data_IF_491363792874
#
_entry.id   IF_491363792874
#
_cell.length_a   1.000
_cell.length_b   1.000
_cell.length_c   1.000
_cell.angle_alpha   90.00
_cell.angle_beta   90.00
_cell.angle_gamma   90.00
#
_symmetry.space_group_name_H-M   'P 1'
#
loop_
_entity.id
_entity.type
_entity.pdbx_description
1 polymer ?
#
# COMPACT_ATOMS: atom_id res chain seq x y z
N UNK A 1 23.23 -10.88 -50.07
CA UNK A 1 24.53 -10.77 -49.42
C UNK A 1 24.01 -9.43 -48.47
N UNK A 2 23.98 -9.10 -47.50
CA UNK A 2 23.95 -10.20 -46.25
C UNK A 2 22.83 -10.21 -44.74
N UNK A 3 22.15 -10.93 -45.00
CA UNK A 3 21.00 -11.18 -44.06
C UNK A 3 21.95 -11.27 -42.23
N UNK A 4 22.71 -10.25 -42.02
CA UNK A 4 23.27 -10.40 -40.78
C UNK A 4 21.84 -10.32 -39.47
N UNK A 5 22.43 -11.44 -39.16
CA UNK A 5 21.46 -12.20 -38.09
C UNK A 5 21.38 -10.74 -36.67
N UNK A 6 20.19 -10.68 -36.55
CA UNK A 6 19.90 -10.00 -35.05
C UNK A 6 20.20 -10.87 -34.39
N UNK A 7 21.14 -10.83 -33.44
CA UNK A 7 21.58 -11.72 -32.25
C UNK A 7 20.67 -12.22 -31.44
N UNK A 8 20.28 -13.55 -31.06
CA UNK A 8 18.78 -13.69 -30.78
C UNK A 8 18.90 -13.18 -28.96
N UNK A 9 20.02 -12.72 -28.80
CA UNK A 9 19.97 -12.08 -27.36
C UNK A 9 19.26 -10.60 -27.43
N UNK A 10 19.26 -10.10 -28.53
CA UNK A 10 18.74 -8.54 -28.54
C UNK A 10 17.09 -8.38 -28.54
N UNK A 11 16.90 -9.66 -29.19
CA UNK A 11 15.38 -10.15 -29.28
C UNK A 11 15.11 -10.88 -28.00
N UNK A 12 15.46 -11.70 -27.27
CA UNK A 12 14.94 -11.65 -25.68
C UNK A 12 15.06 -10.95 -24.63
N UNK A 13 16.17 -9.81 -25.07
CA UNK A 13 15.97 -8.66 -24.34
C UNK A 13 14.43 -7.99 -24.31
N UNK A 14 14.37 -7.87 -25.76
CA UNK A 14 12.85 -6.98 -25.76
C UNK A 14 11.77 -7.84 -25.59
N UNK A 15 11.66 -9.16 -25.67
CA UNK A 15 10.53 -9.67 -25.27
C UNK A 15 9.95 -9.86 -23.87
N UNK A 16 11.21 -10.11 -23.34
CA UNK A 16 11.42 -9.75 -21.59
C UNK A 16 11.14 -8.61 -20.88
N UNK A 17 11.62 -7.52 -21.47
CA UNK A 17 10.86 -5.80 -21.07
C UNK A 17 9.54 -5.59 -21.53
N UNK A 18 9.38 -6.70 -22.47
CA UNK A 18 7.37 -6.31 -22.91
C UNK A 18 6.89 -6.70 -21.58
N UNK A 19 7.52 -7.96 -21.55
CA UNK A 19 6.09 -9.50 -20.20
C UNK A 19 6.34 -8.82 -19.42
N UNK A 20 7.74 -7.83 -18.73
CA UNK A 20 8.09 -7.48 -17.72
C UNK A 20 7.03 -5.89 -17.59
N UNK A 21 6.79 -5.16 -18.88
CA UNK A 21 5.91 -4.06 -19.05
C UNK A 21 3.99 -4.38 -18.91
N UNK A 22 3.96 -5.73 -19.43
CA UNK A 22 2.62 -6.14 -19.56
C UNK A 22 2.10 -7.34 -18.10
N UNK A 23 2.81 -7.22 -16.74
CA UNK A 23 3.09 -7.71 -15.61
C UNK A 23 2.80 -6.91 -14.94
N UNK A 24 3.27 -5.63 -15.24
CA UNK A 24 3.06 -4.24 -14.56
C UNK A 24 1.92 -4.04 -14.79
N UNK A 25 1.18 -3.64 -15.93
CA UNK A 25 0.58 -3.05 -16.59
C UNK A 25 -1.16 -3.95 -15.51
N UNK A 26 -1.55 -5.26 -15.27
CA UNK A 26 -1.63 -6.39 -14.99
C UNK A 26 -2.22 -5.87 -13.51
N UNK A 27 -0.86 -5.56 -12.36
CA UNK A 27 -0.49 -5.30 -11.43
C UNK A 27 -1.66 -3.98 -11.14
N UNK A 28 -1.27 -2.59 -11.70
CA UNK A 28 -2.09 -1.73 -11.60
C UNK A 28 -3.21 -1.90 -11.82
N UNK A 29 -3.41 -2.29 -12.56
CA UNK A 29 -4.96 -2.86 -12.87
C UNK A 29 -5.67 -3.35 -11.53
N UNK A 30 -4.95 -4.37 -10.74
CA UNK A 30 -5.57 -5.12 -9.97
C UNK A 30 -5.71 -3.91 -8.62
N UNK A 31 -4.72 -3.08 -8.63
CA UNK A 31 -4.44 -2.53 -7.28
C UNK A 31 -5.64 -1.28 -7.37
N UNK A 32 -6.06 -0.71 -8.87
CA UNK A 32 -7.47 0.05 -9.00
C UNK A 32 -8.39 -0.53 -9.01
N UNK A 33 -8.93 -1.83 -9.50
CA UNK A 33 -10.07 -2.69 -8.71
C UNK A 33 -9.91 -2.66 -7.63
N UNK A 34 -8.68 -3.17 -6.45
CA UNK A 34 -9.15 -3.04 -5.38
C UNK A 34 -9.36 -2.13 -4.62
N UNK A 35 -8.68 -0.43 -4.89
CA UNK A 35 -8.70 0.64 -4.43
C UNK A 35 -10.43 0.91 -4.72
N UNK A 36 -11.00 0.90 -6.05
CA UNK A 36 -12.40 0.83 -6.64
C UNK A 36 -13.39 0.50 -5.87
N UNK A 37 -13.07 -0.82 -5.12
CA UNK A 37 -13.97 -1.70 -4.71
C UNK A 37 -13.42 -0.96 -3.06
N UNK A 38 -13.16 -0.73 -2.40
CA UNK A 38 -12.61 -0.28 -1.02
C UNK A 38 -13.25 0.80 -0.78
N UNK A 39 -13.14 1.97 -2.32
CA UNK A 39 -13.86 3.32 -2.30
C UNK A 39 -15.25 3.01 -2.29
N UNK A 40 -15.94 2.31 -2.82
CA UNK A 40 -17.32 1.92 -3.11
C UNK A 40 -17.84 1.40 -1.64
N UNK A 41 -17.35 0.51 -0.80
CA UNK A 41 -17.54 -0.09 0.31
C UNK A 41 -17.45 1.33 1.33
N UNK A 42 -16.48 1.51 1.16
CA UNK A 42 -16.40 2.86 2.16
C UNK A 42 -17.05 4.17 2.27
N UNK A 43 -17.58 4.43 0.95
CA UNK A 43 -18.80 5.61 0.71
C UNK A 43 -19.61 4.61 0.95
N UNK A 44 -20.25 3.88 0.43
CA UNK A 44 -21.29 2.89 0.58
C UNK A 44 -22.06 2.98 2.45
N UNK A 45 -20.97 2.63 3.35
CA UNK A 45 -21.05 2.59 5.08
C UNK A 45 -21.05 3.87 4.96
N UNK A 46 -20.48 5.18 4.48
CA UNK A 46 -20.73 6.21 4.93
C UNK A 46 -22.32 6.70 4.26
N UNK A 47 -22.65 6.28 3.51
CA UNK A 47 -24.21 6.74 3.30
C UNK A 47 -25.44 5.99 3.81
N UNK A 48 -24.86 4.53 4.68
CA UNK A 48 -25.68 3.91 5.25
C UNK A 48 -25.46 4.71 6.74
N UNK A 49 -24.34 4.85 7.01
CA UNK A 49 -24.29 5.42 8.54
C UNK A 49 -25.19 6.56 8.19
N UNK A 50 -25.51 7.34 7.91
CA UNK A 50 -25.79 8.92 7.32
C UNK A 50 -27.30 8.58 7.47
N UNK A 51 -27.91 8.11 6.88
CA UNK A 51 -29.66 7.01 6.74
C UNK A 51 -29.49 6.39 8.77
N UNK A 52 -28.86 6.56 9.04
CA UNK A 52 -28.88 5.30 10.32
C UNK A 52 -28.79 6.72 11.70
N UNK A 53 -28.09 7.40 11.77
CA UNK A 53 -27.38 8.18 12.64
C UNK A 53 -27.67 10.03 12.09
N UNK A 54 -28.33 10.12 11.13
CA UNK A 54 -28.93 11.59 11.24
C UNK A 54 -27.66 12.44 11.04
N UNK A 55 -28.00 13.33 10.18
CA UNK A 55 -26.67 14.29 9.28
C UNK A 55 -26.12 15.17 10.65
N UNK A 56 -26.63 15.48 12.04
CA UNK A 56 -26.20 16.35 12.40
C UNK A 56 -25.34 15.50 13.75
N UNK A 57 -24.97 14.01 13.81
CA UNK A 57 -24.45 13.65 14.63
C UNK A 57 -23.76 12.63 14.13
N UNK A 58 -22.87 12.36 12.99
CA UNK A 58 -22.19 11.55 12.70
C UNK A 58 -20.77 12.79 11.65
N UNK A 59 -20.32 12.64 12.35
CA UNK A 59 -18.69 13.71 12.13
C UNK A 59 -18.22 13.53 10.67
N UNK A 60 -19.14 13.61 9.46
CA UNK A 60 -18.96 13.65 8.24
C UNK A 60 -17.56 14.11 7.44
N UNK A 61 -17.18 15.11 8.35
CA UNK A 61 -15.99 15.40 8.08
C UNK A 61 -14.79 14.35 8.21
N UNK A 62 -14.53 13.61 9.29
CA UNK A 62 -13.84 12.76 9.54
C UNK A 62 -13.55 11.96 8.31
N UNK A 63 -14.52 11.02 7.52
CA UNK A 63 -14.81 10.27 6.32
C UNK A 63 -13.93 10.90 5.35
N UNK A 64 -14.17 11.81 5.17
CA UNK A 64 -13.76 12.62 4.27
C UNK A 64 -12.64 12.68 3.40
N UNK A 65 -11.63 12.50 4.90
CA UNK A 65 -10.23 12.32 4.33
C UNK A 65 -9.99 10.90 3.70
N UNK A 66 -10.61 10.16 4.21
CA UNK A 66 -10.40 8.48 3.88
C UNK A 66 -10.82 8.31 2.13
N UNK A 67 -11.88 8.40 1.77
CA UNK A 67 -12.41 9.34 0.57
C UNK A 67 -11.72 10.00 -0.11
N UNK A 68 -10.98 11.14 0.08
CA UNK A 68 -10.00 11.85 -0.23
C UNK A 68 -8.83 10.63 -0.73
N UNK A 69 -8.29 10.35 0.28
CA UNK A 69 -7.32 9.29 -0.31
C UNK A 69 -6.80 8.27 -1.06
N UNK A 70 -8.39 7.64 -0.72
CA UNK A 70 -8.72 6.35 -1.87
C UNK A 70 -9.20 7.19 -3.06
N UNK A 71 -9.53 8.47 -3.84
CA UNK A 71 -10.13 8.80 -4.51
C UNK A 71 -8.67 9.77 -5.39
N UNK A 72 -7.65 10.12 -4.40
CA UNK A 72 -6.09 10.48 -4.93
C UNK A 72 -5.40 8.84 -5.50
N UNK A 73 -5.28 8.29 -4.96
CA UNK A 73 -4.81 6.76 -4.88
C UNK A 73 -5.37 6.39 -5.93
N UNK A 74 -6.97 6.03 -6.34
CA UNK A 74 -7.48 5.76 -7.66
C UNK A 74 -7.11 6.69 -8.93
N UNK A 75 -6.64 8.15 -8.57
CA UNK A 75 -6.22 8.91 -9.83
C UNK A 75 -5.24 8.53 -10.23
N UNK A 76 -4.49 8.23 -8.99
CA UNK A 76 -2.76 8.11 -9.71
C UNK A 76 -2.58 6.71 -10.12
N UNK A 77 -3.30 5.53 -10.05
CA UNK A 77 -3.25 4.24 -10.17
C UNK A 77 -3.48 4.55 -11.85
N UNK A 78 -4.85 5.26 -11.90
CA UNK A 78 -5.48 5.78 -13.39
C UNK A 78 -4.15 6.14 -14.69
N UNK A 79 -3.40 7.09 -13.78
CA UNK A 79 -3.05 7.52 -14.34
C UNK A 79 -1.36 6.66 -14.61
N UNK A 80 -1.02 6.66 -13.37
CA UNK A 80 -0.34 5.31 -13.66
C UNK A 80 -0.37 3.87 -14.57
N UNK A 81 -1.68 3.76 -15.20
CA UNK A 81 -1.82 2.23 -16.33
C UNK A 81 -1.53 3.26 -17.24
N UNK A 82 -2.45 4.39 -17.51
CA UNK A 82 -2.15 5.50 -19.06
C UNK A 82 -0.93 5.48 -19.25
N UNK A 83 0.09 5.69 -18.23
CA UNK A 83 1.67 5.93 -18.10
C UNK A 83 2.36 4.38 -19.11
N UNK A 84 1.91 3.42 -18.29
CA UNK A 84 2.33 2.25 -18.59
C UNK A 84 2.14 1.95 -20.11
N UNK A 85 1.10 2.15 -20.62
CA UNK A 85 -0.15 1.57 -21.51
C UNK A 85 1.11 2.72 -22.61
N UNK A 86 1.22 4.03 -22.65
CA UNK A 86 2.05 4.63 -23.42
C UNK A 86 3.01 4.19 -23.71
N UNK A 87 4.06 3.77 -22.43
CA UNK A 87 5.34 3.12 -22.91
C UNK A 87 5.24 1.90 -23.56
N UNK A 88 4.01 0.95 -23.35
CA UNK A 88 4.16 -0.41 -24.22
C UNK A 88 3.60 -0.20 -25.50
N UNK A 89 3.08 1.17 -26.00
CA UNK A 89 2.60 1.45 -27.16
C UNK A 89 3.84 1.78 -28.05
N UNK A 90 4.83 2.88 -27.51
CA UNK A 90 6.28 3.35 -27.98
C UNK A 90 7.32 2.07 -28.25
N UNK A 91 7.36 1.35 -27.23
CA UNK A 91 8.02 -0.25 -26.98
C UNK A 91 9.44 0.57 -26.64
N UNK A 92 8.70 1.22 -25.53
CA UNK A 92 10.61 2.00 -24.90
C UNK A 92 10.41 1.29 -23.59
N UNK A 93 11.39 0.81 -22.95
CA UNK A 93 11.49 0.57 -21.48
C UNK A 93 11.14 1.66 -20.22
N UNK A 94 10.67 1.22 -19.23
CA UNK A 94 10.14 1.96 -18.08
C UNK A 94 11.30 2.15 -17.77
N UNK A 95 12.36 3.14 -17.31
CA UNK A 95 13.05 3.76 -16.28
C UNK A 95 12.89 2.87 -14.59
N UNK A 96 14.05 2.16 -14.40
CA UNK A 96 14.07 1.12 -13.30
C UNK A 96 13.40 2.64 -12.48
N UNK A 97 14.27 3.74 -12.37
CA UNK A 97 13.97 4.82 -11.00
C UNK A 97 11.98 4.84 -11.01
N UNK A 98 11.76 4.88 -12.12
CA UNK A 98 10.12 5.28 -12.00
C UNK A 98 8.83 4.49 -11.63
N UNK A 99 10.00 2.91 -11.52
CA UNK A 99 9.40 1.70 -10.89
C UNK A 99 9.39 1.32 -9.63
N UNK A 100 10.64 2.40 -9.21
CA UNK A 100 10.67 2.15 -7.32
C UNK A 100 10.18 3.49 -7.01
N UNK A 101 9.72 4.19 -7.57
CA UNK A 101 9.23 5.49 -7.26
C UNK A 101 7.94 5.25 -7.08
N UNK A 102 7.22 4.71 -8.19
CA UNK A 102 5.62 3.81 -8.10
C UNK A 102 5.11 3.13 -6.79
N UNK A 103 6.67 2.00 -6.90
CA UNK A 103 6.72 1.43 -5.56
C UNK A 103 6.11 1.47 -4.42
N UNK A 104 7.19 3.05 -4.10
CA UNK A 104 6.81 3.66 -3.04
C UNK A 104 5.95 4.00 -2.41
N UNK A 105 5.31 5.47 -3.93
CA UNK A 105 3.97 5.64 -3.98
C UNK A 105 3.13 4.68 -3.37
N UNK A 106 3.01 3.32 -3.94
CA UNK A 106 1.64 2.43 -3.77
C UNK A 106 2.17 1.85 -2.19
N UNK A 107 3.10 1.62 -1.82
CA UNK A 107 3.31 1.63 -0.51
C UNK A 107 2.36 2.04 0.79
N UNK A 108 3.22 3.53 0.31
CA UNK A 108 2.59 4.63 1.08
C UNK A 108 1.10 4.59 1.34
N UNK A 109 0.46 4.31 0.37
CA UNK A 109 -0.94 4.17 0.43
C UNK A 109 -1.95 3.78 1.70
N UNK A 110 -1.59 2.69 2.29
CA UNK A 110 -1.79 2.27 4.00
C UNK A 110 -1.46 3.30 4.72
N UNK A 111 -0.28 3.83 4.65
CA UNK A 111 -0.03 5.08 5.62
C UNK A 111 -0.98 6.49 5.65
N UNK A 112 -0.78 6.63 4.40
CA UNK A 112 -1.80 8.00 4.22
C UNK A 112 -3.63 7.29 4.87
N UNK A 113 -4.04 6.47 4.46
CA UNK A 113 -5.16 5.70 4.85
C UNK A 113 -5.07 5.76 6.52
N UNK A 114 -4.30 5.52 7.45
CA UNK A 114 -4.20 4.67 8.69
C UNK A 114 -4.27 6.44 9.47
N UNK A 115 -3.23 7.75 8.85
CA UNK A 115 -3.33 8.89 9.27
C UNK A 115 -4.90 9.40 8.81
N UNK A 116 -5.88 8.96 7.84
CA UNK A 116 -6.57 9.40 7.59
C UNK A 116 -7.63 8.70 8.95
N UNK A 117 -7.41 7.49 9.07
CA UNK A 117 -8.31 7.01 10.88
C UNK A 117 -7.70 7.83 11.84
N UNK A 118 -6.75 7.88 12.05
CA UNK A 118 -6.30 8.81 13.43
C UNK A 118 -7.70 9.99 13.50
N UNK A 119 -7.85 11.05 12.31
CA UNK A 119 -9.02 11.83 12.84
C UNK A 119 -10.19 11.40 13.32
N UNK A 120 -10.54 9.76 12.96
CA UNK A 120 -11.87 9.18 13.37
C UNK A 120 -11.86 8.19 14.67
N UNK A 121 -10.44 7.91 15.15
CA UNK A 121 -10.71 7.16 15.84
C UNK A 121 -9.24 7.33 17.02
N UNK A 122 -8.91 6.87 18.19
CA UNK A 122 -7.67 7.10 18.86
C UNK A 122 -6.31 6.31 17.67
N UNK A 123 -5.54 7.13 17.80
CA UNK A 123 -4.13 6.41 17.46
C UNK A 123 -3.64 4.83 17.33
N UNK A 124 -3.70 4.63 18.59
CA UNK A 124 -3.74 3.38 18.80
C UNK A 124 -4.78 2.43 18.19
N UNK A 125 -6.06 2.60 18.13
CA UNK A 125 -7.48 1.85 17.95
C UNK A 125 -6.98 2.24 16.12
N UNK A 126 -6.08 3.26 15.48
CA UNK A 126 -6.04 3.67 13.72
C UNK A 126 -4.80 2.69 13.26
N UNK A 127 -3.70 2.33 14.63
CA UNK A 127 -2.42 1.74 14.04
C UNK A 127 -2.84 -0.02 13.93
N UNK A 128 -4.25 -0.42 15.21
CA UNK A 128 -4.83 -1.78 14.23
C UNK A 128 -5.46 -1.84 13.61
N UNK A 129 -6.50 -0.63 13.07
CA UNK A 129 -7.34 -1.27 12.17
C UNK A 129 -6.82 -1.40 10.93
N UNK A 130 -7.78 -1.75 9.85
CA UNK A 130 -7.90 -2.37 8.75
C UNK A 130 -6.69 -2.09 7.34
N UNK A 131 -6.83 -0.84 7.51
CA UNK A 131 -5.38 -0.31 6.79
C UNK A 131 -3.95 -0.24 7.38
N UNK A 132 -3.82 -0.78 7.97
CA UNK A 132 -2.44 -1.54 8.73
C UNK A 132 -2.44 -2.91 7.73
N UNK A 133 -3.58 -3.87 7.88
CA UNK A 133 -3.14 -4.82 7.09
C UNK A 133 -3.11 -4.47 5.39
N UNK A 134 -3.43 -3.37 5.02
CA UNK A 134 -3.49 -3.46 3.45
C UNK A 134 -2.36 -3.61 3.04
N UNK A 135 -1.01 -3.10 3.97
CA UNK A 135 0.53 -3.34 3.66
C UNK A 135 0.77 -4.25 2.79
N UNK A 136 0.24 -5.60 3.42
CA UNK A 136 0.69 -7.04 3.39
C UNK A 136 -0.17 -7.19 1.50
N UNK A 137 -1.36 -6.63 1.39
CA UNK A 137 -2.13 -6.54 -0.40
C UNK A 137 -0.66 -5.64 -1.06
N UNK A 138 -0.15 -4.66 -0.69
CA UNK A 138 0.65 -3.82 -1.48
C UNK A 138 2.32 -5.20 -1.63
N UNK A 139 2.44 -5.82 -0.19
CA UNK A 139 3.96 -6.47 -0.91
C UNK A 139 3.27 -7.61 -1.26
N UNK A 140 2.23 -8.32 -1.34
CA UNK A 140 1.89 -9.29 -2.44
C UNK A 140 1.73 -9.47 -3.69
N UNK A 141 1.54 -7.94 -3.82
CA UNK A 141 1.13 -7.30 -5.52
C UNK A 141 2.54 -7.21 -5.91
N UNK A 142 3.35 -6.90 -5.12
CA UNK A 142 5.17 -6.50 -5.37
C UNK A 142 5.33 -8.12 -6.18
N UNK A 143 5.40 -9.10 -6.16
CA UNK A 143 5.35 -10.37 -6.27
C UNK A 143 5.20 -10.12 -8.08
N UNK A 144 4.17 -9.73 -8.31
CA UNK A 144 4.21 -9.59 -10.03
C UNK A 144 4.97 -8.74 -10.28
N UNK A 145 5.61 -8.16 -9.85
CA UNK A 145 6.70 -7.34 -10.87
C UNK A 145 7.99 -8.31 -11.56
N UNK A 146 7.88 -9.29 -11.01
CA UNK A 146 9.00 -10.31 -11.65
C UNK A 146 10.52 -9.34 -11.66
N UNK A 147 10.95 -8.98 -10.29
CA UNK A 147 12.06 -8.34 -9.87
C UNK A 147 11.90 -8.56 -8.56
N UNK A 148 12.75 -9.53 -8.06
CA UNK A 148 12.84 -9.66 -6.70
C UNK A 148 13.57 -8.54 -5.44
N UNK A 149 14.36 -7.23 -6.06
CA UNK A 149 14.08 -6.05 -5.62
C UNK A 149 13.58 -5.75 -5.29
N UNK A 150 12.72 -5.32 -6.11
CA UNK A 150 11.55 -4.66 -5.84
C UNK A 150 10.51 -4.86 -4.57
N UNK A 151 10.12 -6.44 -4.68
CA UNK A 151 9.68 -7.21 -3.30
C UNK A 151 10.55 -6.41 -2.07
N UNK A 152 11.70 -6.89 -2.18
CA UNK A 152 12.31 -6.75 -0.78
C UNK A 152 12.25 -5.00 -0.64
N UNK A 153 12.01 -4.29 -1.44
CA UNK A 153 11.86 -3.34 -1.50
C UNK A 153 10.94 -2.45 -0.71
N UNK A 154 9.51 -3.00 -1.29
CA UNK A 154 8.10 -2.52 -0.80
C UNK A 154 8.34 -3.17 0.64
N UNK A 155 8.87 -4.18 1.11
CA UNK A 155 8.63 -4.60 2.56
C UNK A 155 9.49 -4.02 3.35
N UNK A 156 10.78 -3.26 3.64
CA UNK A 156 11.11 -2.21 3.70
C UNK A 156 10.85 -0.84 3.74
N UNK A 157 10.18 -0.59 2.59
CA UNK A 157 9.34 0.76 2.85
C UNK A 157 8.26 0.69 3.53
N UNK A 158 6.87 -0.68 3.43
CA UNK A 158 5.62 -0.61 4.33
C UNK A 158 6.40 -0.66 5.88
N UNK A 159 7.49 -1.51 6.69
CA UNK A 159 8.58 -1.73 7.58
C UNK A 159 8.44 0.07 8.41
N UNK A 160 9.32 0.91 7.43
CA UNK A 160 9.85 1.52 7.85
C UNK A 160 8.66 3.50 8.05
N UNK A 161 7.79 2.90 7.15
CA UNK A 161 6.09 4.00 7.19
C UNK A 161 5.53 3.65 8.43
N UNK A 162 5.47 2.35 8.76
CA UNK A 162 5.10 2.04 9.87
C UNK A 162 5.77 2.55 11.52
N UNK A 163 6.86 2.01 11.12
CA UNK A 163 7.82 2.32 12.08
C UNK A 163 8.07 4.08 12.82
N UNK A 164 7.81 4.73 11.66
CA UNK A 164 7.66 6.08 11.52
C UNK A 164 5.97 6.64 12.29
N UNK A 165 5.49 6.02 11.73
CA UNK A 165 4.44 6.17 11.99
C UNK A 165 3.68 5.98 13.96
N UNK A 166 4.47 4.96 14.04
CA UNK A 166 4.63 4.46 15.49
C UNK A 166 5.27 5.29 16.44
N UNK A 167 6.35 5.84 15.86
CA UNK A 167 7.57 6.87 16.39
C UNK A 167 6.41 8.25 16.57
N UNK A 168 5.46 8.92 15.39
CA UNK A 168 5.29 10.35 15.40
C UNK A 168 3.90 10.15 16.53
N UNK A 169 3.29 9.14 16.70
CA UNK A 169 2.33 8.86 17.59
C UNK A 169 2.71 8.28 18.73
N UNK A 170 3.65 7.85 19.03
CA UNK A 170 4.59 7.27 20.48
C UNK A 170 4.30 8.42 21.83
N UNK A 171 3.73 9.55 22.23
CA UNK A 171 3.79 10.45 22.91
C UNK A 171 1.98 10.29 23.10
N UNK A 172 1.12 10.32 22.30
CA UNK A 172 -0.21 9.81 22.45
C UNK A 172 -0.39 8.29 22.63
N UNK A 173 0.40 7.58 22.56
CA UNK A 173 0.51 5.83 22.48
C UNK A 173 0.78 5.51 24.22
N UNK A 174 2.06 6.44 24.79
CA UNK A 174 2.14 6.39 26.06
C UNK A 174 0.79 6.93 26.75
N UNK A 175 0.46 8.20 26.75
CA UNK A 175 -0.17 8.90 27.23
C UNK A 175 -1.80 8.14 27.39
N UNK A 176 -2.01 7.34 26.83
CA UNK A 176 -3.17 6.20 26.65
C UNK A 176 -2.52 4.87 27.83
N UNK A 177 -1.26 4.50 27.73
CA UNK A 177 -1.07 3.61 28.76
C UNK A 177 -0.94 3.98 30.12
N UNK A 178 -1.01 5.55 30.45
CA UNK A 178 -0.66 5.97 31.84
C UNK A 178 -2.18 5.95 32.71
N UNK A 179 -3.00 5.67 31.78
CA UNK A 179 -4.83 5.44 32.80
C UNK A 179 -4.66 4.19 33.38
N UNK A 180 -3.86 3.99 34.47
CA UNK A 180 -4.17 2.66 35.18
C UNK A 180 -5.41 2.61 35.74
N UNK A 181 -5.78 1.47 35.22
CA UNK A 181 -7.08 0.61 35.99
C UNK A 181 -6.46 -0.44 35.89
N UNK A 182 -5.73 -1.42 36.75
CA UNK A 182 -5.50 -2.43 36.97
C UNK A 182 -6.97 -3.76 36.45
N UNK A 183 -7.81 -3.40 36.72
CA UNK A 183 -9.05 -4.24 36.80
C UNK A 183 -9.60 -4.53 35.37
N UNK A 184 -9.41 -3.55 34.43
CA UNK A 184 -10.07 -3.45 33.05
C UNK A 184 -8.81 -3.33 31.88
N UNK A 185 -8.39 -4.26 30.77
CA UNK A 185 -8.71 -3.97 29.06
C UNK A 185 -7.78 -4.53 28.30
N UNK A 186 -8.03 -5.64 27.87
CA UNK A 186 -6.53 -6.01 26.88
C UNK A 186 -5.76 -5.02 25.58
N UNK A 187 -6.37 -3.97 25.75
CA UNK A 187 -5.58 -2.81 24.57
C UNK A 187 -4.10 -2.16 25.41
N UNK A 188 -4.11 -2.82 26.80
CA UNK A 188 -2.76 -2.16 27.31
C UNK A 188 -1.65 -3.33 26.85
N UNK A 189 -2.35 -4.41 26.23
CA UNK A 189 -0.67 -5.22 25.44
C UNK A 189 -0.64 -4.40 24.29
N UNK A 190 -1.57 -4.31 23.64
CA UNK A 190 -1.18 -3.74 22.22
C UNK A 190 -0.36 -2.67 22.15
N UNK A 191 -0.27 -1.33 23.48
CA UNK A 191 0.58 0.06 23.42
C UNK A 191 2.06 -0.88 23.60
N UNK A 192 2.47 -2.04 23.82
CA UNK A 192 3.89 -2.19 24.52
C UNK A 192 4.44 -2.15 22.75
N UNK A 193 5.66 -1.76 22.89
CA UNK A 193 6.79 -1.83 22.57
C UNK A 193 7.30 -2.96 20.65
N UNK A 194 7.35 -3.95 21.99
CA UNK A 194 7.40 -5.44 21.20
C UNK A 194 6.21 -5.69 19.51
N UNK A 195 4.94 -5.30 20.54
CA UNK A 195 4.37 -5.52 19.52
C UNK A 195 4.34 -4.34 18.13
N UNK A 196 4.79 -3.63 18.13
CA UNK A 196 5.29 -2.67 17.25
C UNK A 196 6.00 -2.95 16.26
N UNK A 197 7.12 -3.48 17.38
CA UNK A 197 8.57 -4.01 16.35
C UNK A 197 8.64 -5.55 15.80
N UNK A 198 7.82 -6.31 16.31
CA UNK A 198 6.87 -7.20 15.62
C UNK A 198 6.45 -7.40 14.18
N UNK A 199 5.52 -6.48 14.14
CA UNK A 199 4.73 -5.73 12.98
C UNK A 199 5.95 -5.55 12.20
N UNK A 200 6.50 -4.60 12.46
CA UNK A 200 7.83 -4.07 11.55
C UNK A 200 8.46 -5.03 10.75
N UNK A 201 8.72 -6.07 12.13
CA UNK A 201 9.77 -7.04 10.91
C UNK A 201 8.64 -8.11 10.39
N UNK A 202 7.69 -8.36 10.48
CA UNK A 202 6.91 -8.82 9.94
C UNK A 202 6.30 -8.34 8.69
N UNK A 203 6.69 -7.06 8.39
CA UNK A 203 6.27 -6.22 6.84
C UNK A 203 7.54 -6.42 5.89
N UNK A 204 8.90 -6.86 6.80
CA UNK A 204 9.88 -6.94 6.23
C UNK A 204 10.15 -8.01 5.74
N UNK A 205 10.22 -8.82 6.51
CA UNK A 205 9.93 -10.79 6.25
C UNK A 205 8.80 -10.93 5.35
N UNK A 206 8.03 -10.04 4.44
CA UNK A 206 7.05 -10.51 4.02
C UNK A 206 7.41 -9.88 2.49
N UNK A 207 8.39 -8.94 2.62
CA UNK A 207 8.86 -8.64 1.33
C UNK A 207 10.33 -9.77 0.64
N UNK A 208 10.87 -10.08 1.55
CA UNK A 208 11.66 -11.03 1.63
C UNK A 208 10.74 -12.58 0.97
N UNK A 209 9.69 -12.84 1.57
CA UNK A 209 9.33 -13.86 0.70
C UNK A 209 8.53 -13.83 -0.27
N UNK A 210 8.23 -12.26 -0.47
CA UNK A 210 7.75 -12.07 -1.60
C UNK A 210 8.80 -11.97 -3.17
N UNK A 211 9.77 -11.55 -2.58
CA UNK A 211 10.84 -11.58 -3.19
C UNK A 211 11.13 -12.93 -4.03
N UNK A 212 11.43 -14.03 -2.82
CA UNK A 212 11.18 -15.39 -3.12
C UNK A 212 10.88 -15.84 -3.72
N UNK A 213 9.39 -15.39 -3.82
CA UNK A 213 8.53 -15.93 -5.03
C UNK A 213 8.46 -15.20 -6.49
N UNK A 214 8.78 -14.54 -6.30
CA UNK A 214 9.13 -13.60 -7.48
C UNK A 214 10.60 -14.09 -8.47
N UNK A 215 11.05 -14.88 -7.71
CA UNK A 215 12.40 -15.15 -8.34
C UNK A 215 12.33 -16.69 -9.16
N UNK A 216 11.04 -17.23 -8.41
CA UNK A 216 10.84 -18.28 -9.35
C UNK A 216 9.50 -18.39 -10.24
#
# INVERSE_FOLDING_TARGET
MESFGQSPALSGEAAFSREILRSEIKRVRIIAYLLAGLFVVVFGLSLFARSLVGPENFQYWQLRYALLTLAVALAYEVLAYYGFRYFLKRNRPVPMVSRFANAFIETSIPTFMILAFTDLVHPLEAIYSPPSYAYFFFIMLSTMRLQYRLSVFTGFVAGIEYALLVLYYQPELVSSGLVLNPAMGGGTALAFPPFHVAKVLMYIASGFVAAYVAVE
#
